data_IF_303387262617
#
_entry.id   IF_303387262617
#
_cell.length_a   1.000
_cell.length_b   1.000
_cell.length_c   1.000
_cell.angle_alpha   90.00
_cell.angle_beta   90.00
_cell.angle_gamma   90.00
#
_symmetry.space_group_name_H-M   'P 1'
#
loop_
_entity.id
_entity.type
_entity.pdbx_description
1 polymer ?
#
# COMPACT_ATOMS: atom_id res chain seq x y z
N UNK A 1 3.51 6.22 9.71
CA UNK A 1 3.79 5.14 8.81
C UNK A 1 3.53 5.24 7.51
N UNK A 2 2.12 5.85 7.38
CA UNK A 2 2.13 6.62 6.09
C UNK A 2 3.15 7.17 5.37
N UNK A 3 3.52 8.43 5.75
CA UNK A 3 4.65 9.64 5.44
C UNK A 3 5.70 8.45 5.48
N UNK A 4 6.41 7.76 6.03
CA UNK A 4 7.33 6.88 5.98
C UNK A 4 7.83 5.96 4.48
N UNK A 5 6.64 5.30 4.39
CA UNK A 5 6.62 4.62 2.95
C UNK A 5 6.85 5.84 1.55
N UNK A 6 5.95 7.04 1.73
CA UNK A 6 5.94 7.77 0.53
C UNK A 6 7.46 8.41 0.89
N UNK A 7 7.88 8.82 1.98
CA UNK A 7 9.28 9.22 2.10
C UNK A 7 10.28 8.65 1.63
N UNK A 8 10.60 7.01 1.85
CA UNK A 8 11.24 6.03 1.14
C UNK A 8 11.10 6.06 -0.41
N UNK A 9 9.86 6.27 -1.14
CA UNK A 9 9.86 6.14 -2.40
C UNK A 9 10.38 7.63 -3.49
N UNK A 10 10.36 8.80 -2.35
CA UNK A 10 10.57 10.13 -2.87
C UNK A 10 12.38 9.99 -2.94
N UNK A 11 12.87 9.47 -1.74
CA UNK A 11 14.25 9.07 -1.26
C UNK A 11 14.67 8.66 -2.61
N UNK A 12 14.02 7.34 -3.22
CA UNK A 12 14.92 6.66 -3.99
C UNK A 12 14.93 7.68 -5.49
N UNK A 13 13.48 7.99 -5.88
CA UNK A 13 13.60 9.32 -6.86
C UNK A 13 14.87 9.87 -7.20
N UNK A 14 15.19 10.65 -5.66
CA UNK A 14 16.45 11.95 -5.40
C UNK A 14 17.37 11.51 -6.00
N UNK A 15 17.68 10.41 -5.44
CA UNK A 15 18.88 9.30 -5.12
C UNK A 15 19.55 8.88 -6.76
N UNK A 16 18.44 8.48 -7.62
CA UNK A 16 18.83 8.12 -8.70
C UNK A 16 18.23 8.24 -9.86
N UNK A 17 18.66 9.08 -10.68
CA UNK A 17 18.24 9.94 -11.57
C UNK A 17 17.57 8.95 -12.99
N UNK A 18 17.79 7.70 -13.11
CA UNK A 18 17.21 6.45 -14.03
C UNK A 18 15.81 6.13 -13.04
N UNK A 19 16.03 6.66 -12.07
CA UNK A 19 14.58 5.93 -12.13
C UNK A 19 12.94 5.68 -12.29
N UNK A 20 12.49 4.73 -12.46
CA UNK A 20 11.65 3.91 -13.31
C UNK A 20 9.92 4.52 -12.71
N UNK A 21 10.30 5.27 -11.61
CA UNK A 21 8.59 6.09 -11.26
C UNK A 21 9.45 7.34 -11.05
N UNK A 22 7.56 8.52 -10.89
CA UNK A 22 8.30 9.93 -10.55
C UNK A 22 7.48 9.63 -9.45
N UNK A 23 7.31 11.35 -9.02
CA UNK A 23 6.43 12.04 -7.47
C UNK A 23 5.62 11.68 -8.10
N UNK A 24 4.70 11.95 -9.27
CA UNK A 24 3.10 11.69 -9.51
C UNK A 24 2.69 10.06 -9.34
N UNK A 25 3.70 9.52 -9.38
CA UNK A 25 3.34 7.99 -9.61
C UNK A 25 3.29 7.66 -8.15
N UNK A 26 4.24 8.73 -6.99
CA UNK A 26 4.04 8.38 -5.51
C UNK A 26 3.35 8.87 -4.99
N UNK A 27 2.30 10.31 -6.03
CA UNK A 27 1.46 10.85 -5.19
C UNK A 27 0.20 9.75 -5.09
N UNK A 28 0.10 9.08 -6.82
CA UNK A 28 -0.77 8.09 -6.58
C UNK A 28 -0.81 6.58 -5.49
N UNK A 29 0.04 6.29 -5.15
CA UNK A 29 0.34 5.40 -4.29
C UNK A 29 -0.20 5.83 -2.95
N UNK A 30 0.30 7.32 -2.82
CA UNK A 30 -0.66 8.11 -1.34
C UNK A 30 -2.03 8.15 -1.40
N UNK A 31 -2.15 8.79 -2.40
CA UNK A 31 -4.23 8.55 -3.10
C UNK A 31 -4.62 7.19 -2.65
N UNK A 32 -3.98 6.17 -3.06
CA UNK A 32 -4.34 4.64 -3.13
C UNK A 32 -4.73 4.22 -1.42
N UNK A 33 -3.65 4.46 -0.96
CA UNK A 33 -2.71 4.02 0.70
C UNK A 33 -4.39 5.29 1.15
N UNK A 34 -4.27 6.50 1.43
CA UNK A 34 -5.40 7.25 1.95
C UNK A 34 -6.82 7.01 1.83
N UNK A 35 -7.18 6.45 0.89
CA UNK A 35 -8.63 6.08 0.24
C UNK A 35 -8.82 5.25 1.11
N UNK A 36 -7.62 3.67 1.29
CA UNK A 36 -8.28 2.59 1.86
C UNK A 36 -8.31 2.90 3.16
N UNK A 37 -7.16 3.68 4.09
CA UNK A 37 -7.28 3.70 5.62
C UNK A 37 -8.87 4.85 5.50
N UNK A 38 -9.43 5.62 4.69
CA UNK A 38 -10.66 6.51 4.80
C UNK A 38 -11.69 5.27 4.77
N UNK A 39 -11.42 4.27 3.76
CA UNK A 39 -12.41 3.16 3.95
C UNK A 39 -12.79 1.90 4.97
N UNK A 40 -11.77 2.14 5.37
CA UNK A 40 -11.88 0.86 6.80
C UNK A 40 -12.35 1.42 8.25
N UNK A 41 -13.47 1.88 8.14
CA UNK A 41 -13.73 2.82 9.82
C UNK A 41 -14.16 2.00 10.71
N UNK A 42 -13.91 1.61 11.88
CA UNK A 42 -13.75 1.16 13.08
C UNK A 42 -15.50 0.68 12.94
N UNK A 43 -15.25 -0.13 13.68
CA UNK A 43 -16.61 -1.38 13.17
C UNK A 43 -17.57 -1.78 12.14
N UNK A 44 -16.31 -1.85 10.88
CA UNK A 44 -16.35 -2.94 9.71
C UNK A 44 -16.06 -3.63 9.90
N UNK A 45 -17.21 -4.70 9.12
CA UNK A 45 -17.35 -6.26 8.55
C UNK A 45 -16.24 -6.47 8.59
N UNK A 46 -15.76 -7.75 8.49
CA UNK A 46 -14.39 -8.25 8.11
C UNK A 46 -14.14 -9.09 6.32
N UNK A 47 -15.75 -9.24 5.98
CA UNK A 47 -15.69 -8.89 4.71
C UNK A 47 -16.06 -7.62 3.87
N UNK A 48 -16.37 -6.64 4.52
CA UNK A 48 -16.17 -5.15 3.93
C UNK A 48 -14.85 -4.79 3.85
N UNK A 49 -14.20 -5.22 4.86
CA UNK A 49 -12.71 -4.85 5.17
C UNK A 49 -11.94 -5.45 3.98
N UNK A 50 -12.06 -7.03 3.41
CA UNK A 50 -11.06 -7.50 3.12
C UNK A 50 -11.50 -7.03 1.62
N UNK A 51 -12.71 -6.89 1.12
CA UNK A 51 -12.81 -5.88 -0.42
C UNK A 51 -12.09 -4.32 -0.23
N UNK A 52 -12.19 -3.84 0.77
CA UNK A 52 -11.34 -3.08 0.63
C UNK A 52 -9.75 -3.53 0.64
N UNK A 53 -9.06 -4.26 0.84
CA UNK A 53 -7.62 -5.01 0.98
C UNK A 53 -7.24 -5.45 -0.25
N UNK A 54 -8.11 -5.97 -1.18
CA UNK A 54 -8.00 -6.61 -2.58
C UNK A 54 -8.37 -5.57 -2.83
N UNK A 55 -9.31 -4.08 -3.01
CA UNK A 55 -9.14 -3.40 -3.91
C UNK A 55 -7.64 -2.43 -4.31
N UNK A 56 -7.05 -2.28 -2.73
CA UNK A 56 -6.02 -1.60 -2.69
C UNK A 56 -5.06 -2.42 -3.09
N UNK A 57 -5.06 -3.87 -3.13
CA UNK A 57 -3.89 -4.31 -3.25
C UNK A 57 -3.54 -4.75 -4.65
N UNK A 58 -5.04 -5.25 -5.31
CA UNK A 58 -4.98 -4.91 -7.07
C UNK A 58 -3.99 -3.42 -8.02
N UNK A 59 -5.02 -2.53 -7.02
CA UNK A 59 -5.00 -1.48 -7.37
C UNK A 59 -2.91 -0.88 -7.37
N UNK A 60 -2.33 -1.39 -6.02
CA UNK A 60 -1.10 -1.24 -6.09
C UNK A 60 -0.06 -1.77 -6.92
N UNK A 61 -0.81 -3.78 -7.29
CA UNK A 61 0.02 -4.36 -8.43
C UNK A 61 -0.46 -4.01 -10.03
N UNK A 62 -1.40 -2.78 -10.15
CA UNK A 62 -1.16 -2.58 -11.17
C UNK A 62 -0.65 -1.01 -11.60
N UNK A 63 -0.38 -0.35 -10.52
CA UNK A 63 0.54 0.75 -10.23
C UNK A 63 1.89 0.22 -10.42
N UNK A 64 2.42 -0.24 -9.68
CA UNK A 64 3.88 -1.27 -9.47
C UNK A 64 4.11 -1.74 -11.36
N UNK A 65 3.07 -2.22 -11.69
CA UNK A 65 3.34 -3.00 -13.06
C UNK A 65 4.07 -1.63 -14.17
N UNK A 66 2.96 -0.74 -14.51
CA UNK A 66 2.98 0.65 -14.89
C UNK A 66 4.73 0.85 -13.99
N UNK A 67 5.45 1.06 -13.04
CA UNK A 67 6.52 1.35 -12.40
C UNK A 67 7.55 0.32 -12.97
N UNK A 68 7.75 -0.45 -13.70
CA UNK A 68 7.91 -1.47 -14.33
C UNK A 68 8.86 -2.11 -12.79
N UNK A 69 7.60 -2.53 -12.33
CA UNK A 69 8.18 -3.25 -11.03
C UNK A 69 9.23 -2.53 -9.86
N UNK A 70 9.17 -1.14 -9.80
CA UNK A 70 10.31 -0.62 -9.31
C UNK A 70 9.98 0.00 -8.06
N UNK A 71 8.89 0.60 -8.45
CA UNK A 71 8.04 1.10 -7.13
C UNK A 71 7.88 0.43 -5.70
N UNK A 72 7.41 -0.54 -5.53
CA UNK A 72 7.23 -1.43 -4.22
C UNK A 72 8.60 -2.34 -4.22
N UNK A 73 9.58 -1.25 -3.63
CA UNK A 73 10.41 -2.71 -3.14
C UNK A 73 10.00 -3.22 -2.22
N UNK A 74 11.31 -3.79 -0.98
CA UNK A 74 11.19 -4.79 0.34
C UNK A 74 10.87 -4.03 1.25
N UNK A 75 11.75 -2.68 1.05
CA UNK A 75 11.15 -1.71 2.23
C UNK A 75 9.60 -1.26 2.39
N UNK A 76 9.14 -0.62 1.19
CA UNK A 76 7.77 -0.32 0.65
C UNK A 76 6.63 -1.32 1.07
N UNK A 77 7.09 -2.36 0.77
CA UNK A 77 5.90 -3.78 1.03
C UNK A 77 6.04 -3.97 2.34
N UNK A 78 7.44 -3.84 3.26
CA UNK A 78 6.90 -4.06 4.71
C UNK A 78 6.07 -3.07 5.07
N UNK A 79 6.70 -2.15 4.75
CA UNK A 79 5.58 -0.22 5.38
C UNK A 79 4.03 -0.65 4.86
N UNK A 80 4.04 -1.02 3.35
CA UNK A 80 2.51 -1.48 3.53
C UNK A 80 2.04 -2.16 4.04
N UNK A 81 2.12 -3.26 4.11
CA UNK A 81 1.62 -4.73 4.89
C UNK A 81 1.81 -3.92 5.99
N UNK A 82 2.37 -3.43 6.73
CA UNK A 82 2.29 -3.09 8.20
C UNK A 82 1.15 -2.27 8.17
N UNK A 83 0.99 -0.96 7.49
CA UNK A 83 -0.28 -0.27 7.36
C UNK A 83 -1.18 -0.68 7.48
N UNK A 84 -1.59 -1.89 6.47
CA UNK A 84 -2.21 -2.56 6.24
C UNK A 84 -3.04 -3.45 7.21
N UNK A 85 -2.14 -4.03 8.01
CA UNK A 85 -2.27 -4.58 9.12
C UNK A 85 -2.83 -3.42 10.29
N UNK A 86 -2.09 -2.33 10.76
CA UNK A 86 -2.55 -0.86 11.47
C UNK A 86 -3.90 -0.82 11.88
N UNK A 87 -4.25 -0.09 10.18
CA UNK A 87 -5.39 0.27 9.98
C UNK A 87 -6.46 -0.69 10.66
N UNK A 88 -6.22 -2.25 9.60
CA UNK A 88 -7.42 -3.13 10.00
C UNK A 88 -7.74 -3.37 11.42
N UNK A 89 -6.26 -3.67 12.62
CA UNK A 89 -6.58 -3.63 14.06
C UNK A 89 -7.23 -2.30 14.75
N UNK A 90 -7.11 -1.43 14.15
CA UNK A 90 -7.65 0.04 14.65
C UNK A 90 -8.83 -0.11 14.31
N UNK A 91 -9.27 -0.80 13.37
CA UNK A 91 -11.07 -1.13 13.09
C UNK A 91 -11.28 -2.28 14.20
N UNK A 92 -10.95 -2.94 14.63
CA UNK A 92 -11.24 -3.88 14.83
C UNK A 92 -11.30 -5.32 14.53
N UNK A 93 -10.81 -4.92 13.22
CA UNK A 93 -10.54 -6.37 12.27
C UNK A 93 -9.35 -7.12 12.82
N UNK A 94 -9.60 -8.59 13.58
CA UNK A 94 -8.31 -9.55 13.47
C UNK A 94 -8.59 -10.43 12.67
N UNK A 95 -7.17 -11.12 12.21
CA UNK A 95 -6.56 -12.08 11.46
C UNK A 95 -5.11 -12.34 11.97
N UNK A 96 -5.18 -13.55 11.39
CA UNK A 96 -3.34 -14.34 11.79
C UNK A 96 -2.36 -14.19 11.00
N UNK A 97 -2.83 -13.83 9.51
CA UNK A 97 -2.11 -13.99 8.65
C UNK A 97 -1.96 -12.79 7.18
N UNK A 98 -1.48 -12.81 6.52
CA UNK A 98 -1.00 -11.68 6.02
C UNK A 98 -1.56 -11.51 4.55
N UNK A 99 -2.90 -10.43 4.47
CA UNK A 99 -4.03 -10.85 4.01
C UNK A 99 -3.72 -10.33 2.55
N UNK A 100 -2.88 -9.31 2.09
CA UNK A 100 -2.63 -9.18 1.19
C UNK A 100 -1.61 -10.25 0.37
N UNK A 101 -1.44 -11.45 0.81
CA UNK A 101 -0.61 -12.62 0.14
C UNK A 101 -0.76 -13.04 -0.83
N UNK A 102 -2.19 -13.11 -0.87
CA UNK A 102 -3.17 -13.84 -1.93
C UNK A 102 -3.21 -12.99 -2.95
N UNK A 103 -3.26 -11.74 -3.07
CA UNK A 103 -3.52 -10.56 -4.19
C UNK A 103 -2.29 -10.03 -4.72
N UNK A 104 -0.92 -10.34 -3.76
CA UNK A 104 0.13 -9.26 -4.24
C UNK A 104 0.95 -10.13 -5.36
N UNK A 105 1.16 -8.95 -6.10
CA UNK A 105 2.51 -8.88 -6.75
C UNK A 105 3.87 -8.51 -6.77
N UNK A 106 3.72 -7.88 -5.60
CA UNK A 106 4.83 -7.22 -5.35
C UNK A 106 5.50 -7.85 -3.98
#
# INVERSE_FOLDING_TARGET
>A
LYDQILEGMLDFIDGDDDADYTSSDVEICGSLLSKFISSVPEGISHDKAMVEVKTLVLALNELNEQCDFSLIETDQREGICELVFQTLAAAGVEFDEDVTEDWREW
#
